data_IF_778165252594
#
_entry.id   IF_778165252594
#
_cell.length_a   1.000
_cell.length_b   1.000
_cell.length_c   1.000
_cell.angle_alpha   90.00
_cell.angle_beta   90.00
_cell.angle_gamma   90.00
#
_symmetry.space_group_name_H-M   'P 1'
#
loop_
_entity.id
_entity.type
_entity.pdbx_description
1 polymer ?
#
# COMPACT_ATOMS: atom_id res chain seq x y z
N UNK A 1 12.20 -13.45 -21.77
CA UNK A 1 11.35 -12.62 -20.30
C UNK A 1 10.87 -14.11 -20.06
N UNK A 2 10.44 -15.20 -20.05
CA UNK A 2 10.25 -16.29 -18.82
C UNK A 2 11.65 -16.33 -17.31
N UNK A 3 12.92 -15.86 -17.94
CA UNK A 3 13.77 -15.78 -17.37
C UNK A 3 14.06 -14.75 -16.01
N UNK A 4 13.73 -13.42 -16.56
CA UNK A 4 13.88 -12.44 -16.20
C UNK A 4 12.46 -12.34 -15.01
N UNK A 5 11.36 -12.52 -15.23
CA UNK A 5 10.06 -13.06 -14.36
C UNK A 5 10.47 -13.65 -13.50
N UNK A 6 11.67 -14.90 -13.86
CA UNK A 6 11.44 -15.98 -12.21
C UNK A 6 13.12 -15.40 -11.89
N UNK A 7 13.69 -14.55 -12.54
CA UNK A 7 15.15 -13.99 -11.39
C UNK A 7 14.11 -12.63 -10.27
N UNK A 8 13.42 -12.03 -10.50
CA UNK A 8 12.46 -11.10 -9.78
C UNK A 8 11.55 -12.12 -8.89
N UNK A 9 11.43 -13.20 -9.09
CA UNK A 9 10.09 -13.03 -8.41
C UNK A 9 10.72 -14.84 -8.04
N UNK A 10 10.81 -15.54 -6.47
CA UNK A 10 11.31 -16.57 -6.42
C UNK A 10 10.41 -17.45 -6.81
N UNK A 11 10.74 -19.32 -7.27
CA UNK A 11 10.50 -20.08 -8.08
C UNK A 11 9.34 -20.96 -6.75
N UNK A 12 9.24 -20.23 -5.63
CA UNK A 12 7.71 -20.59 -4.41
C UNK A 12 6.81 -20.01 -4.62
N UNK A 13 6.80 -18.80 -5.81
CA UNK A 13 5.48 -17.57 -5.33
C UNK A 13 4.32 -18.37 -5.78
N UNK A 14 4.44 -19.50 -6.64
CA UNK A 14 3.27 -20.06 -7.28
C UNK A 14 2.84 -21.30 -6.57
N UNK A 15 3.43 -21.67 -5.56
CA UNK A 15 3.13 -22.69 -4.81
C UNK A 15 1.71 -22.79 -3.85
N UNK A 16 1.42 -21.53 -3.23
CA UNK A 16 0.55 -21.18 -2.01
C UNK A 16 -0.75 -20.01 -3.08
N UNK A 17 -1.43 -20.27 -2.74
CA UNK A 17 -2.73 -18.97 -2.84
C UNK A 17 -2.49 -17.95 -1.98
N UNK A 18 -1.91 -18.04 -1.05
CA UNK A 18 -1.61 -17.12 -0.42
C UNK A 18 -0.64 -15.82 -0.41
N UNK A 19 -0.02 -16.67 -0.99
CA UNK A 19 1.41 -15.42 -2.70
C UNK A 19 1.07 -15.07 -3.61
N UNK A 20 -0.26 -15.92 -4.22
CA UNK A 20 -0.80 -15.66 -5.44
C UNK A 20 -1.39 -14.34 -4.98
N UNK A 21 -2.26 -13.97 -3.78
CA UNK A 21 -2.83 -13.11 -3.08
C UNK A 21 -1.84 -11.90 -2.71
N UNK A 22 -0.79 -12.32 -1.89
CA UNK A 22 -0.15 -11.71 -1.78
C UNK A 22 1.10 -10.55 -3.27
N UNK A 23 0.74 -11.29 -4.18
CA UNK A 23 1.49 -10.43 -5.50
C UNK A 23 -0.15 -9.72 -6.31
N UNK A 24 -1.30 -9.77 -5.87
CA UNK A 24 -2.41 -9.32 -6.42
C UNK A 24 -2.68 -7.88 -5.41
N UNK A 25 -2.01 -8.28 -3.96
CA UNK A 25 -2.48 -7.05 -3.34
C UNK A 25 -0.71 -5.85 -3.70
N UNK A 26 0.43 -6.96 -3.77
CA UNK A 26 1.54 -5.70 -4.64
C UNK A 26 1.19 -5.31 -5.48
N UNK A 27 0.51 -5.83 -6.69
CA UNK A 27 0.34 -5.07 -7.95
C UNK A 27 -1.01 -4.04 -7.44
N UNK A 28 -1.69 -3.96 -6.62
CA UNK A 28 -3.02 -3.30 -6.57
C UNK A 28 -1.83 -1.87 -6.00
N UNK A 29 -0.64 -2.19 -4.67
CA UNK A 29 -0.25 -1.00 -4.22
C UNK A 29 0.80 -0.63 -5.13
N UNK A 30 1.24 -1.15 -5.94
CA UNK A 30 1.98 -0.44 -7.36
C UNK A 30 1.39 0.51 -8.39
N UNK A 31 -0.36 0.50 -8.15
CA UNK A 31 -1.10 0.67 -9.30
C UNK A 31 -1.35 1.97 -8.83
N UNK A 32 -1.69 2.40 -7.16
CA UNK A 32 -1.83 2.94 -6.07
C UNK A 32 -0.92 4.54 -6.25
N UNK A 33 0.65 3.37 -5.99
CA UNK A 33 1.97 4.12 -5.96
C UNK A 33 2.00 5.16 -7.03
N UNK A 34 1.89 4.46 -8.74
CA UNK A 34 1.92 4.91 -9.53
C UNK A 34 0.84 6.18 -9.75
N UNK A 35 -0.13 6.07 -9.63
CA UNK A 35 -1.17 6.84 -9.76
C UNK A 35 -0.93 8.25 -9.06
N UNK A 36 -0.42 8.44 -7.52
CA UNK A 36 0.40 9.28 -7.24
C UNK A 36 1.64 10.04 -7.49
N UNK A 37 2.50 8.89 -8.03
CA UNK A 37 3.51 9.55 -8.60
C UNK A 37 3.32 10.59 -9.90
N UNK A 38 2.32 9.77 -10.91
CA UNK A 38 2.35 10.64 -12.08
C UNK A 38 1.77 11.97 -11.81
N UNK A 39 0.77 12.24 -10.73
CA UNK A 39 0.38 13.69 -10.58
C UNK A 39 0.98 13.89 -9.11
N UNK A 40 2.22 13.39 -8.96
CA UNK A 40 2.76 14.18 -7.24
C UNK A 40 3.12 15.88 -7.36
N UNK A 41 3.05 16.43 -8.52
CA UNK A 41 2.86 17.93 -8.59
C UNK A 41 1.67 18.53 -7.69
N UNK A 42 0.61 17.94 -7.42
CA UNK A 42 -0.66 18.02 -7.28
C UNK A 42 -1.42 17.36 -6.04
N UNK A 43 -0.25 16.21 -6.42
CA UNK A 43 -0.58 15.27 -4.56
C UNK A 43 -0.39 15.54 -3.12
N UNK A 44 0.58 16.98 -2.94
CA UNK A 44 1.02 17.47 -1.45
C UNK A 44 -0.27 18.34 -1.09
N UNK A 45 -1.15 19.21 -2.84
CA UNK A 45 -1.80 20.52 -2.51
C UNK A 45 -3.26 19.32 -1.84
N UNK A 46 -3.37 18.15 -2.18
CA UNK A 46 -4.77 17.51 -1.57
C UNK A 46 -4.60 16.77 -0.22
N UNK A 47 -3.60 16.68 0.45
CA UNK A 47 -2.73 16.30 1.53
C UNK A 47 -3.02 17.75 2.29
N UNK A 48 -3.08 18.94 2.10
CA UNK A 48 -3.05 19.86 3.01
C UNK A 48 -3.89 20.44 3.76
N UNK A 49 -5.31 20.27 3.51
CA UNK A 49 -6.42 20.61 4.40
C UNK A 49 -6.51 19.55 5.02
N UNK A 50 -5.94 18.60 5.57
CA UNK A 50 -5.98 16.98 6.62
C UNK A 50 -4.92 17.59 7.73
N UNK A 51 -4.46 19.00 7.88
CA UNK A 51 -3.73 19.76 8.63
C UNK A 51 -2.76 18.82 9.41
N UNK A 52 -1.87 17.51 8.29
CA UNK A 52 -1.03 17.18 8.62
C UNK A 52 0.26 17.41 8.64
N UNK A 53 0.46 18.65 8.61
CA UNK A 53 1.96 19.87 8.40
C UNK A 53 1.79 19.86 6.66
N UNK A 54 3.63 19.67 6.43
CA UNK A 54 3.63 19.85 4.69
C UNK A 54 2.82 18.89 4.37
N UNK A 55 2.45 18.52 3.13
CA UNK A 55 1.43 17.98 2.24
C UNK A 55 2.51 17.96 1.51
N UNK A 56 3.17 17.95 1.19
CA UNK A 56 4.66 17.75 0.50
C UNK A 56 5.20 16.46 1.22
N UNK A 57 6.07 16.13 2.70
CA UNK A 57 6.49 15.44 3.43
C UNK A 57 5.70 14.45 3.66
N UNK A 58 4.29 14.69 3.91
CA UNK A 58 3.14 13.64 3.67
C UNK A 58 2.98 12.79 2.17
N UNK A 59 2.86 13.72 1.30
CA UNK A 59 2.96 12.68 0.15
C UNK A 59 4.41 11.83 0.11
N UNK A 60 5.11 12.45 0.10
CA UNK A 60 6.73 10.93 0.02
C UNK A 60 6.55 10.11 1.47
N UNK A 61 6.04 10.79 2.47
CA UNK A 61 5.90 9.65 3.74
C UNK A 61 4.96 8.34 2.83
N UNK A 62 4.01 8.63 2.75
CA UNK A 62 3.13 7.81 1.79
C UNK A 62 3.43 6.93 0.65
N UNK A 63 4.07 7.51 -0.27
CA UNK A 63 4.74 7.33 -1.47
C UNK A 63 5.88 6.32 -0.96
N UNK A 64 6.82 6.12 -0.28
CA UNK A 64 8.12 6.20 0.62
C UNK A 64 7.23 4.66 1.16
N UNK A 65 6.31 4.95 1.93
CA UNK A 65 5.78 3.59 2.62
C UNK A 65 5.05 2.74 1.62
N UNK A 66 4.25 2.86 0.49
CA UNK A 66 4.10 2.02 -0.14
C UNK A 66 4.91 1.33 -0.68
N UNK A 67 6.02 1.98 -1.50
CA UNK A 67 7.28 1.43 -1.62
C UNK A 67 8.43 0.56 -1.05
N UNK A 68 7.83 0.55 -0.06
CA UNK A 68 8.60 -0.22 1.10
C UNK A 68 7.84 -1.59 1.85
N UNK A 69 6.78 -1.14 1.55
CA UNK A 69 5.67 -2.37 1.26
C UNK A 69 5.82 -3.36 0.22
N UNK A 70 6.25 -3.21 -0.60
CA UNK A 70 6.41 -3.95 -1.85
C UNK A 70 7.53 -5.06 -1.91
N UNK A 71 8.40 -4.81 -1.65
CA UNK A 71 9.60 -6.39 -1.18
C UNK A 71 9.27 -7.60 -0.69
N UNK A 72 8.20 -7.00 0.44
CA UNK A 72 7.07 -7.98 1.15
C UNK A 72 5.93 -8.94 0.78
N UNK A 73 5.32 -7.78 -0.43
CA UNK A 73 4.13 -8.37 -1.01
C UNK A 73 4.93 -9.52 -2.23
N UNK A 74 6.04 -8.59 -2.90
CA UNK A 74 5.96 -9.25 -4.01
C UNK A 74 6.94 -10.73 -3.78
N UNK A 75 7.15 -10.90 -2.65
CA UNK A 75 7.83 -11.43 -1.88
C UNK A 75 9.35 -11.96 -2.38
N UNK A 76 9.89 -10.80 -2.37
CA UNK A 76 11.29 -10.73 -2.57
C UNK A 76 12.28 -11.76 -2.59
N UNK A 77 13.56 -12.18 -2.84
CA UNK A 77 14.11 -13.48 -2.49
C UNK A 77 15.64 -13.17 -1.75
N UNK A 78 15.99 -11.52 -2.08
CA UNK A 78 17.32 -11.17 -1.39
C UNK A 78 16.90 -10.46 0.00
N UNK A 79 15.91 -10.19 0.54
CA UNK A 79 15.87 -9.67 1.76
C UNK A 79 16.18 -10.41 3.05
N UNK A 80 17.13 -9.48 3.86
CA UNK A 80 17.22 -9.78 5.10
C UNK A 80 16.57 -9.86 5.91
N UNK A 81 16.20 -10.71 6.95
CA UNK A 81 15.00 -10.80 7.86
C UNK A 81 14.88 -9.51 8.67
N UNK A 82 15.47 -8.49 8.52
CA UNK A 82 14.75 -7.62 9.47
C UNK A 82 14.04 -6.43 8.16
N UNK A 83 15.05 -6.48 6.73
CA UNK A 83 14.24 -5.62 5.84
C UNK A 83 12.93 -6.68 5.45
N UNK A 84 12.41 -7.68 5.30
CA UNK A 84 11.46 -8.47 5.26
C UNK A 84 10.10 -8.11 6.34
N UNK A 85 11.00 -8.39 7.80
CA UNK A 85 9.95 -7.66 8.90
C UNK A 85 9.41 -6.15 8.76
N UNK A 86 10.11 -5.18 8.63
CA UNK A 86 10.12 -3.71 8.36
C UNK A 86 9.30 -3.80 7.03
N UNK A 87 9.26 -4.03 6.24
CA UNK A 87 8.31 -4.73 4.53
C UNK A 87 6.81 -4.99 5.17
N UNK A 88 7.43 -5.83 5.77
CA UNK A 88 5.54 -6.46 6.36
C UNK A 88 4.73 -5.64 7.19
N UNK A 89 5.39 -4.96 7.88
CA UNK A 89 4.93 -4.12 8.95
C UNK A 89 4.33 -2.95 7.85
N UNK A 90 5.06 -2.03 7.15
CA UNK A 90 4.90 -1.10 6.15
C UNK A 90 3.57 -1.58 5.39
N UNK A 91 3.36 -2.58 4.86
CA UNK A 91 2.42 -3.38 4.31
C UNK A 91 1.18 -3.04 4.96
N UNK A 92 1.29 -3.28 6.24
CA UNK A 92 -0.44 -3.03 6.73
C UNK A 92 -0.11 -1.73 7.10
N UNK A 93 0.52 -0.73 7.40
CA UNK A 93 0.92 0.76 7.74
C UNK A 93 0.50 1.41 6.43
N UNK A 94 0.82 1.41 5.43
CA UNK A 94 0.21 2.43 4.33
C UNK A 94 -1.14 2.36 3.86
N UNK A 95 -2.29 0.99 3.84
CA UNK A 95 -3.57 0.85 4.39
C UNK A 95 -3.71 1.73 5.39
N UNK A 96 -3.28 1.43 6.24
CA UNK A 96 -3.58 2.00 7.51
C UNK A 96 -3.92 3.45 7.73
N UNK A 97 -2.61 4.09 7.46
CA UNK A 97 -2.72 5.56 7.27
C UNK A 97 -4.27 6.33 6.31
N UNK A 98 -4.39 5.49 4.88
CA UNK A 98 -5.36 6.05 4.40
C UNK A 98 -6.62 5.65 5.12
N UNK A 99 -6.80 4.64 6.09
CA UNK A 99 -8.07 4.51 6.41
C UNK A 99 -8.67 5.50 7.26
N UNK A 100 -7.29 5.95 7.75
CA UNK A 100 -7.20 6.70 9.13
C UNK A 100 -7.46 8.34 8.49
N UNK A 101 -6.58 8.79 7.16
CA UNK A 101 -7.14 9.49 6.17
C UNK A 101 -8.59 9.74 5.72
N UNK A 102 -9.18 8.45 5.69
CA UNK A 102 -10.75 8.57 4.58
C UNK A 102 -11.50 8.64 5.86
N UNK A 103 -11.37 8.52 7.26
CA UNK A 103 -11.94 8.55 8.50
C UNK A 103 -12.28 10.25 8.68
N UNK A 104 -11.03 10.82 8.76
CA UNK A 104 -10.75 11.97 9.04
C UNK A 104 -11.45 13.15 8.26
N UNK A 105 -11.79 12.53 6.77
CA UNK A 105 -12.66 13.42 5.66
C UNK A 105 -13.67 13.14 5.28
N UNK A 106 -14.02 11.60 6.05
CA UNK A 106 -15.39 11.54 6.50
C UNK A 106 -16.01 12.11 8.00
N UNK A 107 -15.26 12.57 8.49
CA UNK A 107 -15.57 13.04 9.98
C UNK A 107 -15.75 14.61 9.68
N UNK A 108 -14.94 14.90 8.97
CA UNK A 108 -14.91 17.04 8.68
C UNK A 108 -16.16 17.36 7.89
N UNK A 109 -16.92 16.35 7.27
CA UNK A 109 -18.24 16.85 6.55
C UNK A 109 -18.10 18.10 5.16
N UNK A 110 -16.85 18.34 5.33
CA UNK A 110 -16.84 19.33 4.06
C UNK A 110 -15.62 19.14 2.97
N UNK A 111 -14.93 17.88 2.99
CA UNK A 111 -14.44 17.34 2.15
C UNK A 111 -15.40 15.77 1.83
N UNK A 112 -15.87 15.27 0.99
CA UNK A 112 -16.27 14.06 0.51
C UNK A 112 -15.11 13.51 -0.20
N UNK A 113 -14.28 14.00 -0.51
CA UNK A 113 -13.63 12.82 -1.21
C UNK A 113 -12.00 12.95 -1.27
N UNK A 114 -11.95 11.57 -1.25
CA UNK A 114 -10.46 11.43 -0.61
C UNK A 114 -9.98 10.90 -1.91
N UNK A 115 -7.84 11.57 -1.75
CA UNK A 115 -7.50 11.52 -2.94
C UNK A 115 -6.41 10.41 -3.19
N UNK A 116 -7.21 8.82 -2.87
CA UNK A 116 -6.22 7.52 -2.83
C UNK A 116 -5.57 7.50 -3.58
N UNK A 117 -5.44 7.98 -5.02
CA UNK A 117 -5.08 7.64 -6.26
C UNK A 117 -4.07 8.96 -6.43
N UNK A 118 -3.86 9.70 -5.29
CA UNK A 118 -3.10 11.34 -5.49
C UNK A 118 -4.10 11.97 -6.54
N UNK A 119 -3.43 13.00 -6.82
CA UNK A 119 -4.56 14.15 -7.91
C UNK A 119 -4.96 13.11 -9.48
N UNK A 120 -4.74 12.24 -9.49
CA UNK A 120 -5.01 11.59 -10.56
C UNK A 120 -6.69 11.23 -10.53
N UNK A 121 -7.09 10.60 -9.52
CA UNK A 121 -8.86 10.69 -8.97
C UNK A 121 -9.08 10.64 -7.59
N UNK A 122 -9.78 11.35 -7.00
CA UNK A 122 -10.65 11.65 -5.71
C UNK A 122 -11.68 10.62 -5.89
N UNK A 123 -11.89 9.81 -4.61
CA UNK A 123 -13.16 8.73 -4.52
C UNK A 123 -13.70 9.65 -3.67
N UNK A 124 -15.21 9.02 -3.41
CA UNK A 124 -15.90 9.54 -2.25
C UNK A 124 -15.20 8.81 -1.10
N UNK A 125 -15.32 9.97 0.04
CA UNK A 125 -14.74 9.17 1.42
C UNK A 125 -15.36 7.75 2.25
N UNK A 126 -16.18 7.67 1.47
CA UNK A 126 -17.11 6.09 2.06
C UNK A 126 -16.69 4.95 1.19
N UNK A 127 -16.37 5.25 -0.18
CA UNK A 127 -15.84 4.13 -1.07
C UNK A 127 -14.51 3.92 -0.80
N UNK A 128 -13.32 5.14 -0.42
CA UNK A 128 -12.11 5.26 -0.04
C UNK A 128 -11.65 4.16 1.00
N UNK A 129 -12.64 4.86 2.51
CA UNK A 129 -13.07 3.81 3.76
C UNK A 129 -12.87 2.70 3.57
N UNK A 130 -13.85 1.87 2.75
CA UNK A 130 -14.34 0.51 2.58
C UNK A 130 -13.17 0.03 1.62
N UNK A 131 -12.95 0.64 0.70
CA UNK A 131 -11.52 0.12 -0.01
C UNK A 131 -10.38 -0.05 0.55
N UNK A 132 -9.94 0.97 1.38
CA UNK A 132 -8.69 0.84 2.76
C UNK A 132 -8.84 -0.24 3.33
N UNK A 133 -9.97 -0.22 4.65
CA UNK A 133 -10.30 -1.31 5.40
C UNK A 133 -10.71 -2.61 4.59
N UNK A 134 -10.71 -2.88 2.94
CA UNK A 134 -10.76 -4.27 2.89
C UNK A 134 -9.39 -4.68 2.57
N UNK A 135 -8.46 -3.12 2.03
CA UNK A 135 -7.11 -3.60 1.77
C UNK A 135 -6.07 -3.55 2.97
N UNK A 136 -6.54 -3.02 4.33
CA UNK A 136 -5.93 -3.20 5.26
C UNK A 136 -6.39 -4.86 5.85
N UNK A 137 -7.42 -5.43 5.74
CA UNK A 137 -8.03 -6.87 6.26
C UNK A 137 -7.38 -7.69 5.31
N UNK A 138 -6.77 -7.55 4.38
CA UNK A 138 -6.63 -8.47 3.11
C UNK A 138 -5.13 -8.24 3.68
N UNK A 139 -4.15 -6.96 3.72
CA UNK A 139 -2.59 -7.38 4.07
C UNK A 139 -2.30 -7.51 5.02
N UNK A 140 -3.19 -7.56 6.26
CA UNK A 140 -3.02 -8.16 7.54
C UNK A 140 -3.04 -9.50 7.67
N UNK A 141 -4.18 -10.13 7.18
CA UNK A 141 -4.44 -11.50 6.79
C UNK A 141 -3.02 -12.32 6.13
N UNK A 142 -2.84 -11.46 5.01
CA UNK A 142 -1.50 -12.11 4.04
C UNK A 142 -0.26 -11.72 5.04
N UNK A 143 -0.34 -11.24 5.70
CA UNK A 143 1.17 -10.92 6.52
C UNK A 143 0.86 -11.88 7.84
N UNK A 144 0.23 -12.32 8.71
CA UNK A 144 -0.42 -13.28 9.42
C UNK A 144 0.01 -14.44 8.57
N UNK A 145 -0.90 -14.84 7.63
CA UNK A 145 -0.29 -16.03 6.68
C UNK A 145 0.66 -16.34 6.42
N UNK A 146 1.41 -15.36 5.93
CA UNK A 146 2.93 -15.37 5.39
C UNK A 146 4.33 -15.56 6.40
N UNK A 147 3.51 -15.42 7.50
CA UNK A 147 4.61 -15.13 8.69
C UNK A 147 4.83 -16.60 9.21
N UNK A 148 3.38 -17.08 9.56
CA UNK A 148 3.35 -18.70 9.76
C UNK A 148 3.98 -19.67 8.79
N UNK A 149 3.80 -19.28 7.48
CA UNK A 149 4.82 -19.67 6.57
C UNK A 149 6.81 -19.58 6.82
N UNK A 150 6.68 -18.86 6.81
CA UNK A 150 8.14 -18.29 7.02
C UNK A 150 9.24 -19.07 8.27
N UNK A 151 7.76 -19.51 9.02
CA UNK A 151 8.56 -19.88 10.66
C UNK A 151 8.31 -21.77 10.46
N UNK A 152 8.05 -21.99 9.56
CA UNK A 152 8.21 -23.72 9.20
C UNK A 152 9.71 -23.50 8.40
#
# INVERSE_FOLDING_TARGET
MKQFIASIFPPTIFKKRAQYAALAAGFWTIIIMLAQLFRFEKFPKTLEPLGIGDGTIAAIAIVLLEFISLPFLLSMPRLSKLERRISGVCTSLAPGVWLAISAAVLMSGGQEKVSLFGAVAALPGVVSLLLTGVWLAATAYLTAKLRRLDLK
#
